data_IF_012233913473
#
_entry.id   IF_012233913473
#
_cell.length_a   1.000
_cell.length_b   1.000
_cell.length_c   1.000
_cell.angle_alpha   90.00
_cell.angle_beta   90.00
_cell.angle_gamma   90.00
#
_symmetry.space_group_name_H-M   'P 1'
#
loop_
_entity.id
_entity.type
_entity.pdbx_description
1 polymer ?
#
# COMPACT_ATOMS: atom_id res chain seq x y z
N UNK A 1 -7.17 -16.13 0.69
CA UNK A 1 -5.63 -15.68 0.44
C UNK A 1 -6.11 -14.23 0.85
N UNK A 2 -7.17 -13.24 1.22
CA UNK A 2 -7.12 -12.18 1.52
C UNK A 2 -7.89 -12.06 2.74
N UNK A 3 -8.70 -13.28 3.50
CA UNK A 3 -9.50 -13.53 4.12
C UNK A 3 -8.54 -13.23 6.08
N UNK A 4 -7.18 -13.34 5.98
CA UNK A 4 -6.23 -12.69 7.15
C UNK A 4 -5.70 -11.90 7.67
N UNK A 5 -6.17 -10.94 6.99
CA UNK A 5 -6.05 -9.24 7.47
C UNK A 5 -7.32 -9.18 9.05
N UNK A 6 -6.78 -8.85 9.84
CA UNK A 6 -7.16 -8.11 11.22
C UNK A 6 -7.55 -7.08 11.35
N UNK A 7 -7.62 -6.29 12.69
CA UNK A 7 -7.67 -4.90 12.89
C UNK A 7 -6.16 -4.18 13.16
N UNK A 8 -5.86 -5.29 13.40
CA UNK A 8 -4.49 -5.15 14.08
C UNK A 8 -3.66 -5.26 13.19
N UNK A 9 -3.65 -6.05 11.97
CA UNK A 9 -2.83 -5.87 10.77
C UNK A 9 -1.93 -4.36 10.44
N UNK A 10 -0.53 -4.54 10.38
CA UNK A 10 -0.31 -3.29 9.54
C UNK A 10 0.33 -4.25 8.37
N UNK A 11 0.10 -3.89 7.18
CA UNK A 11 0.75 -4.01 6.08
C UNK A 11 1.44 -3.43 5.42
N UNK A 12 2.58 -3.85 4.81
CA UNK A 12 3.46 -2.58 3.45
C UNK A 12 3.52 -3.80 2.11
N UNK A 13 2.88 -3.00 1.23
CA UNK A 13 2.98 -2.94 0.00
C UNK A 13 4.21 -2.40 -0.99
N UNK A 14 5.22 -3.26 -0.96
CA UNK A 14 6.12 -2.65 -2.39
C UNK A 14 6.22 -3.24 -3.46
N UNK A 15 7.14 -2.25 -3.99
CA UNK A 15 7.45 -2.15 -5.49
C UNK A 15 6.28 -2.77 -6.32
N UNK A 16 5.00 -1.50 -5.78
CA UNK A 16 3.93 -1.80 -7.08
C UNK A 16 4.39 -0.58 -7.87
N UNK A 17 3.66 -1.23 -9.13
CA UNK A 17 4.18 -0.05 -10.59
C UNK A 17 2.62 0.66 -10.77
N UNK A 18 1.74 0.13 -10.61
CA UNK A 18 0.20 0.78 -11.08
C UNK A 18 -0.93 0.73 -9.55
N UNK A 19 -0.05 0.53 -8.48
CA UNK A 19 -1.21 0.26 -7.30
C UNK A 19 -2.33 -0.98 -7.13
N UNK A 20 -2.55 -1.31 -8.74
CA UNK A 20 -3.77 -2.26 -8.93
C UNK A 20 -4.18 -2.98 -7.94
N UNK A 21 -3.07 -3.94 -7.39
CA UNK A 21 -3.11 -4.92 -6.34
C UNK A 21 -3.09 -4.45 -4.85
N UNK A 22 -2.35 -3.84 -4.51
CA UNK A 22 -3.14 -3.17 -3.12
C UNK A 22 -4.04 -2.57 -3.18
N UNK A 23 -4.64 -1.54 -4.11
CA UNK A 23 -5.99 -0.96 -4.19
C UNK A 23 -6.99 -1.98 -4.29
N UNK A 24 -7.14 -3.24 -5.12
CA UNK A 24 -7.93 -4.30 -4.39
C UNK A 24 -8.01 -4.90 -3.75
N UNK A 25 -6.83 -5.35 -3.00
CA UNK A 25 -7.03 -5.30 -1.38
C UNK A 25 -7.66 -4.93 -0.52
N UNK A 26 -7.15 -3.79 -0.76
CA UNK A 26 -7.69 -2.95 0.36
C UNK A 26 -9.60 -2.05 -0.08
N UNK A 27 -9.93 -1.94 -0.99
CA UNK A 27 -11.11 -2.40 -1.41
C UNK A 27 -12.13 -3.36 -1.00
N UNK A 28 -11.42 -5.02 -1.03
CA UNK A 28 -12.01 -6.19 -0.49
C UNK A 28 -11.83 -5.93 0.91
N UNK A 29 -11.19 -5.30 1.32
CA UNK A 29 -10.79 -5.86 3.25
C UNK A 29 -11.59 -4.71 3.71
N UNK A 30 -12.03 -3.51 2.93
CA UNK A 30 -13.34 -2.46 3.68
C UNK A 30 -14.69 -2.79 3.21
N UNK A 31 -14.91 -3.43 2.29
CA UNK A 31 -16.16 -4.11 1.64
C UNK A 31 -16.62 -5.46 2.99
N UNK A 32 -15.71 -6.24 3.52
CA UNK A 32 -15.77 -6.97 4.48
C UNK A 32 -15.99 -6.51 5.39
N UNK A 33 -15.72 -5.50 5.94
CA UNK A 33 -15.26 -4.36 7.16
C UNK A 33 -15.66 -3.59 6.71
N UNK A 34 -17.38 -3.15 6.98
CA UNK A 34 -18.04 -2.06 7.33
C UNK A 34 -17.82 -1.25 8.27
N UNK A 35 -17.16 -1.53 9.30
CA UNK A 35 -16.61 -0.45 10.38
C UNK A 35 -15.77 0.70 9.59
N UNK A 36 -14.65 0.51 8.75
CA UNK A 36 -13.89 1.45 7.55
C UNK A 36 -14.90 1.66 6.71
N UNK A 37 -15.75 1.60 6.00
CA UNK A 37 -16.23 2.20 5.69
C UNK A 37 -17.14 3.46 6.18
N UNK A 38 -16.25 4.83 6.27
CA UNK A 38 -16.46 6.19 7.06
C UNK A 38 -18.31 6.32 7.12
N UNK A 39 -19.43 6.62 7.91
CA UNK A 39 -20.30 6.97 8.58
C UNK A 39 -20.77 7.65 7.23
N UNK A 40 -21.04 7.88 5.74
CA UNK A 40 -21.61 8.39 4.89
C UNK A 40 -22.83 7.49 4.27
N UNK A 41 -23.40 6.55 4.67
CA UNK A 41 -24.43 5.87 4.14
C UNK A 41 -25.62 5.58 4.97
N UNK A 42 -25.45 6.85 5.83
CA UNK A 42 -27.09 7.56 6.48
C UNK A 42 -27.03 9.35 6.60
N UNK A 43 -27.67 9.78 5.33
CA UNK A 43 -28.79 10.52 5.52
C UNK A 43 -28.65 11.43 4.21
N UNK A 44 -29.67 11.10 3.24
CA UNK A 44 -30.36 11.77 2.10
C UNK A 44 -30.72 13.24 2.74
N UNK A 45 -30.35 14.44 2.15
CA UNK A 45 -31.31 15.62 2.18
C UNK A 45 -29.99 16.61 2.89
N UNK A 46 -30.06 17.80 1.72
CA UNK A 46 -29.44 18.85 2.01
C UNK A 46 -28.42 19.26 2.51
N UNK A 47 -27.84 20.13 1.38
CA UNK A 47 -26.79 21.61 1.64
C UNK A 47 -25.79 21.46 1.22
N UNK A 48 -24.93 21.52 0.50
CA UNK A 48 -23.87 22.66 0.13
C UNK A 48 -21.95 22.25 0.69
N UNK A 49 -21.03 22.51 0.48
CA UNK A 49 -20.05 22.86 0.05
C UNK A 49 -19.12 22.86 1.72
N UNK A 50 -18.97 21.52 1.80
CA UNK A 50 -17.79 21.29 3.02
C UNK A 50 -16.84 19.77 2.65
N UNK A 51 -15.97 19.99 1.57
CA UNK A 51 -15.11 18.94 1.47
C UNK A 51 -14.33 18.47 2.69
N UNK A 52 -15.26 17.79 3.55
CA UNK A 52 -14.61 17.09 4.79
C UNK A 52 -14.81 15.80 4.12
N UNK A 53 -12.94 16.02 4.04
CA UNK A 53 -12.65 14.17 3.70
C UNK A 53 -12.96 13.08 5.11
N UNK A 54 -13.75 12.41 4.46
CA UNK A 54 -13.67 11.39 5.26
C UNK A 54 -12.67 10.44 5.14
N UNK A 55 -12.27 10.81 6.32
CA UNK A 55 -10.84 9.57 6.64
C UNK A 55 -11.34 8.30 7.29
N UNK A 56 -11.20 7.52 6.27
CA UNK A 56 -11.35 5.86 6.59
C UNK A 56 -9.80 5.54 6.81
N UNK A 57 -9.93 5.06 8.45
CA UNK A 57 -8.85 5.24 9.38
C UNK A 57 -7.54 3.89 8.63
N UNK A 58 -7.81 3.50 7.55
CA UNK A 58 -6.92 2.45 7.16
C UNK A 58 -5.30 2.95 6.97
N UNK A 59 -4.76 3.92 7.33
CA UNK A 59 -3.72 4.80 7.22
C UNK A 59 -3.18 4.19 8.59
N UNK A 60 -3.94 3.21 9.63
CA UNK A 60 -2.86 2.70 10.67
C UNK A 60 -2.52 1.10 9.86
N UNK A 61 -3.03 0.87 8.81
CA UNK A 61 -3.37 -0.80 8.06
C UNK A 61 -2.41 -0.79 7.43
N UNK A 62 -3.00 -0.06 6.52
CA UNK A 62 -2.12 0.02 5.19
C UNK A 62 -1.09 0.87 4.83
N UNK A 63 0.11 -0.04 4.52
CA UNK A 63 1.13 1.50 3.97
C UNK A 63 1.58 0.92 2.46
N UNK A 64 1.03 1.29 1.70
CA UNK A 64 1.50 1.08 0.10
C UNK A 64 2.81 2.02 -0.46
N UNK A 65 3.60 1.42 -1.49
CA UNK A 65 4.72 2.07 -1.94
C UNK A 65 5.04 1.59 -3.10
N UNK A 66 5.81 2.61 -4.15
CA UNK A 66 6.32 2.08 -5.06
C UNK A 66 7.79 2.77 -5.50
N UNK A 67 8.95 2.20 -6.27
CA UNK A 67 9.90 2.61 -6.25
C UNK A 67 10.49 3.91 -7.11
N UNK A 68 9.51 4.28 -7.93
CA UNK A 68 8.90 5.18 -9.10
C UNK A 68 8.67 6.48 -8.30
N UNK A 69 9.12 7.82 -8.72
CA UNK A 69 8.12 8.94 -8.33
C UNK A 69 6.55 9.10 -8.41
N UNK A 70 6.29 9.63 -7.91
CA UNK A 70 5.04 10.18 -7.66
C UNK A 70 4.17 10.53 -9.42
N UNK A 71 4.92 10.88 -9.58
CA UNK A 71 4.36 11.63 -10.99
C UNK A 71 4.89 10.64 -12.46
N UNK A 72 5.42 9.91 -11.79
CA UNK A 72 5.32 8.87 -12.85
C UNK A 72 4.50 7.63 -12.99
N UNK A 73 3.85 7.73 -14.05
CA UNK A 73 2.63 6.36 -14.44
C UNK A 73 1.69 7.25 -15.10
N UNK A 74 0.63 6.44 -15.18
CA UNK A 74 -0.15 6.28 -16.44
C UNK A 74 -1.60 6.62 -15.24
N UNK A 75 -2.59 6.95 -16.15
CA UNK A 75 -4.42 7.21 -15.91
C UNK A 75 -4.85 5.90 -15.10
N UNK A 76 -4.06 4.77 -15.22
CA UNK A 76 -4.64 3.62 -14.13
C UNK A 76 -3.63 4.00 -12.73
N UNK A 77 -2.36 4.14 -12.68
CA UNK A 77 -1.79 4.50 -11.68
C UNK A 77 -2.68 5.62 -10.67
N UNK A 78 -3.09 6.70 -11.29
CA UNK A 78 -3.48 8.07 -10.72
C UNK A 78 -5.02 7.41 -10.18
N UNK A 79 -5.68 6.11 -10.92
CA UNK A 79 -6.82 5.93 -10.39
C UNK A 79 -6.71 5.29 -9.41
N UNK A 80 -6.14 4.31 -9.25
CA UNK A 80 -5.93 3.62 -8.41
C UNK A 80 -5.14 4.37 -7.23
N UNK A 81 -4.77 5.28 -7.16
CA UNK A 81 -4.08 6.31 -6.05
C UNK A 81 -5.16 6.95 -5.19
N UNK A 82 -5.90 7.06 -6.36
CA UNK A 82 -7.53 8.27 -5.56
C UNK A 82 -8.20 7.06 -5.19
N UNK A 83 -8.35 6.00 -5.00
CA UNK A 83 -9.07 5.08 -4.23
C UNK A 83 -8.01 4.66 -2.90
N UNK A 84 -6.76 4.35 -2.75
CA UNK A 84 -6.52 4.49 -1.70
C UNK A 84 -5.88 5.66 -1.00
N UNK A 85 -6.19 6.75 -1.68
CA UNK A 85 -6.09 7.87 -0.53
C UNK A 85 -7.00 8.05 0.17
N UNK A 86 -8.36 7.62 -0.76
CA UNK A 86 -10.12 7.65 -0.62
C UNK A 86 -10.12 7.12 1.02
N UNK A 87 -9.32 5.64 1.14
CA UNK A 87 -9.12 4.34 1.96
C UNK A 87 -8.15 5.33 3.53
N UNK A 88 -7.92 6.41 2.54
CA UNK A 88 -6.84 6.71 3.75
C UNK A 88 -5.66 6.04 4.08
N UNK A 89 -5.00 5.31 3.40
CA UNK A 89 -3.73 4.44 3.16
C UNK A 89 -2.47 5.11 3.13
N UNK A 90 -1.78 4.85 3.75
CA UNK A 90 -0.40 5.77 3.47
C UNK A 90 0.49 5.72 2.30
N UNK A 91 0.95 6.34 1.65
CA UNK A 91 1.45 6.06 0.40
C UNK A 91 2.39 6.73 0.13
N UNK A 92 4.06 5.87 -0.41
CA UNK A 92 5.27 6.48 0.15
C UNK A 92 5.93 5.80 -1.29
N UNK A 93 6.22 6.95 -2.25
CA UNK A 93 7.00 7.31 -3.40
C UNK A 93 8.53 7.19 -3.10
N UNK A 94 9.44 7.13 -4.37
CA UNK A 94 10.60 6.42 -4.54
C UNK A 94 11.52 5.37 -2.98
N UNK A 95 10.62 4.67 -2.49
CA UNK A 95 10.62 3.77 -1.67
C UNK A 95 11.65 2.47 -2.38
N UNK A 96 12.82 2.27 -1.79
CA UNK A 96 13.64 1.12 -2.35
C UNK A 96 13.19 -0.34 -1.66
N UNK A 97 12.61 -1.14 -1.53
CA UNK A 97 12.00 -2.13 -1.36
C UNK A 97 13.50 -3.30 -0.61
N UNK A 98 14.37 -2.82 -0.73
CA UNK A 98 16.14 -3.45 -0.51
C UNK A 98 16.72 -2.41 0.64
N UNK A 99 15.77 -1.45 0.83
CA UNK A 99 16.98 -0.64 1.69
C UNK A 99 15.25 -0.20 2.64
N UNK A 100 14.47 -0.90 3.26
CA UNK A 100 13.61 -0.21 3.93
C UNK A 100 14.02 -0.63 5.39
N UNK A 101 14.79 -1.57 5.91
CA UNK A 101 15.52 -1.17 6.96
C UNK A 101 16.17 0.24 7.63
N UNK A 102 16.69 1.21 6.52
CA UNK A 102 17.15 2.25 6.65
C UNK A 102 16.41 3.90 6.35
N UNK A 103 15.72 3.55 5.22
CA UNK A 103 14.29 4.42 5.18
C UNK A 103 13.53 4.59 6.41
N UNK A 104 13.67 6.20 6.38
CA UNK A 104 13.31 7.02 7.74
C UNK A 104 11.57 6.54 8.04
N UNK A 105 11.37 6.52 7.12
CA UNK A 105 9.38 5.84 6.97
C UNK A 105 8.92 4.77 7.18
N UNK A 106 9.73 3.84 7.50
CA UNK A 106 10.18 2.21 7.11
C UNK A 106 10.47 1.72 8.69
N UNK A 107 11.47 2.09 9.08
CA UNK A 107 12.73 1.72 9.95
C UNK A 107 12.28 1.71 11.50
N UNK A 108 11.46 2.21 11.78
CA UNK A 108 10.69 2.20 13.04
C UNK A 108 9.57 1.43 13.29
N UNK A 109 8.68 1.87 11.90
CA UNK A 109 7.41 0.96 11.88
C UNK A 109 7.35 -0.31 11.64
N UNK A 110 6.54 -1.43 12.69
CA UNK A 110 6.54 -2.98 13.24
C UNK A 110 5.43 -2.68 12.02
N UNK A 111 5.76 -3.97 11.01
CA UNK A 111 4.76 -4.62 10.21
C UNK A 111 4.60 -5.98 10.23
N UNK A 112 3.29 -6.04 10.61
CA UNK A 112 2.88 -7.51 10.18
C UNK A 112 2.88 -8.12 9.36
N UNK A 113 2.82 -7.97 7.93
CA UNK A 113 3.04 -8.20 6.65
C UNK A 113 4.01 -7.35 5.67
N UNK A 114 4.77 -8.06 5.00
CA UNK A 114 5.37 -7.15 4.00
C UNK A 114 5.25 -7.87 2.71
N UNK A 115 4.37 -7.19 1.33
CA UNK A 115 4.11 -7.93 0.44
C UNK A 115 4.69 -7.38 -0.81
N UNK A 116 5.80 -7.87 -1.65
CA UNK A 116 6.36 -7.54 -2.80
C UNK A 116 6.00 -8.39 -4.07
N UNK A 117 5.01 -8.33 -4.73
CA UNK A 117 4.27 -8.49 -5.59
C UNK A 117 5.32 -8.84 -7.25
N UNK A 118 5.22 -9.84 -7.71
CA UNK A 118 6.74 -9.77 -9.29
C UNK A 118 7.73 -8.72 -8.72
N UNK A 119 8.68 -9.22 -7.87
CA UNK A 119 9.93 -8.72 -7.75
C UNK A 119 10.60 -8.79 -8.99
N UNK A 120 11.08 -7.79 -9.97
CA UNK A 120 11.51 -7.49 -10.86
C UNK A 120 12.44 -6.30 -11.01
N UNK A 121 13.62 -6.38 -11.74
CA UNK A 121 14.10 -5.33 -12.33
C UNK A 121 13.75 -4.26 -13.43
N UNK A 122 12.91 -4.84 -14.22
CA UNK A 122 12.42 -4.31 -15.48
C UNK A 122 13.28 -5.08 -16.92
N UNK A 123 12.87 -4.50 -17.82
CA UNK A 123 13.46 -5.08 -18.89
C UNK A 123 13.16 -6.27 -19.40
N UNK A 124 14.23 -6.75 -20.39
CA UNK A 124 14.36 -8.26 -20.59
C UNK A 124 14.66 -9.13 -19.33
N UNK A 125 13.87 -10.56 -19.17
CA UNK A 125 13.97 -11.03 -17.67
C UNK A 125 15.78 -11.13 -17.72
N UNK A 126 16.28 -11.14 -16.54
CA UNK A 126 17.54 -11.33 -16.26
C UNK A 126 17.43 -12.45 -14.50
N UNK A 127 17.53 -13.13 -14.97
CA UNK A 127 17.16 -14.36 -13.50
C UNK A 127 18.23 -14.00 -12.60
N UNK A 128 19.31 -14.06 -12.79
CA UNK A 128 19.71 -13.29 -11.08
C UNK A 128 19.71 -12.31 -10.93
N UNK A 129 19.53 -11.15 -11.56
CA UNK A 129 19.07 -9.92 -11.22
C UNK A 129 17.93 -9.89 -10.55
N UNK A 130 17.12 -10.25 -10.67
CA UNK A 130 15.76 -10.81 -9.97
C UNK A 130 15.67 -11.71 -8.65
N UNK A 131 17.08 -12.27 -8.60
CA UNK A 131 17.48 -13.34 -7.42
C UNK A 131 18.31 -12.42 -6.50
N UNK A 132 18.52 -11.63 -6.93
CA UNK A 132 19.54 -10.57 -6.01
C UNK A 132 18.81 -9.46 -5.62
N UNK A 133 17.60 -8.77 -6.24
CA UNK A 133 16.85 -8.36 -5.37
C UNK A 133 15.68 -8.73 -4.80
N UNK A 134 15.57 -10.05 -5.03
CA UNK A 134 14.91 -10.77 -4.18
C UNK A 134 15.68 -11.19 -2.48
N UNK A 135 17.10 -11.26 -3.10
CA UNK A 135 17.47 -11.90 -1.72
C UNK A 135 17.73 -10.27 -1.10
N UNK A 136 18.10 -9.04 -1.82
CA UNK A 136 18.34 -8.00 -0.95
C UNK A 136 17.20 -7.36 -0.02
N UNK A 137 15.81 -7.72 -1.11
CA UNK A 137 14.75 -6.85 -0.31
C UNK A 137 14.41 -8.02 0.88
N UNK A 138 14.73 -9.44 1.22
CA UNK A 138 14.48 -10.24 2.32
C UNK A 138 15.30 -9.92 3.18
N UNK A 139 16.59 -9.90 2.96
CA UNK A 139 17.59 -9.03 3.82
C UNK A 139 17.28 -8.05 4.29
N UNK A 140 16.56 -6.58 3.90
CA UNK A 140 16.26 -5.92 4.41
C UNK A 140 14.81 -6.12 5.15
N UNK A 141 13.74 -6.49 5.16
CA UNK A 141 12.73 -7.35 5.89
C UNK A 141 13.38 -7.29 7.37
N UNK A 142 14.31 -8.19 7.12
CA UNK A 142 14.98 -9.17 8.56
C UNK A 142 14.50 -8.14 10.01
N UNK A 143 14.72 -6.84 9.76
CA UNK A 143 14.73 -6.25 10.93
C UNK A 143 13.17 -5.79 11.55
N UNK A 144 12.55 -6.10 10.60
CA UNK A 144 10.55 -6.11 10.73
C UNK A 144 10.33 -7.33 10.95
N UNK A 145 10.55 -8.68 10.93
CA UNK A 145 10.54 -10.15 11.07
C UNK A 145 11.03 -10.34 12.91
N UNK A 146 10.10 -10.58 13.99
CA UNK A 146 10.33 -10.73 15.23
C UNK A 146 9.75 -12.13 15.44
#
# INVERSE_FOLDING_TARGET
MLENFSADSNVLFVGEGNFSFSASVVENFVLQNPRYLGKTAQNTEENVACSKKLKTDCAELFTVSCYEDEKCGSEIKQKNLDILQSYGCNMHFNLDATMLHKDPRTMEVKFSDIIFMFPHVGGKMRIEKNRALLLAFLCSCRSFLH
#
